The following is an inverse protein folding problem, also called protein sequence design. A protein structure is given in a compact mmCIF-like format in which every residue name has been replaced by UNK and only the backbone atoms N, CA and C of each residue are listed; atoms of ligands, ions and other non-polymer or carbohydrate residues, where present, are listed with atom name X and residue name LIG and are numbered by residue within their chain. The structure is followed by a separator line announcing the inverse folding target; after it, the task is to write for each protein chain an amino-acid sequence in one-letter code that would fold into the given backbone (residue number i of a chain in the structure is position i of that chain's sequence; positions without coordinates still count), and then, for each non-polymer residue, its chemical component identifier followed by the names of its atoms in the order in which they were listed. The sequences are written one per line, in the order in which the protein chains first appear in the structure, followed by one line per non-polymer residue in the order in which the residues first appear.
data_IF_269213840411
#
_entry.id   IF_269213840411
#
_cell.length_a   1.000
_cell.length_b   1.000
_cell.length_c   1.000
_cell.angle_alpha   90.00
_cell.angle_beta   90.00
_cell.angle_gamma   90.00
#
_symmetry.space_group_name_H-M   'P 1'
#
loop_
_entity.id
_entity.type
_entity.pdbx_description
1 polymer ?
#
# COMPACT_ATOMS: atom_id res chain seq x y z
N UNK A 1 1.35 8.44 10.16
CA UNK A 1 2.41 9.45 9.27
C UNK A 1 3.51 8.43 8.62
N UNK A 2 3.61 8.28 9.32
CA UNK A 2 5.15 7.16 8.92
C UNK A 2 4.76 6.17 7.30
N UNK A 3 3.54 5.61 7.30
CA UNK A 3 3.08 4.52 6.36
C UNK A 3 3.18 4.99 4.92
N UNK A 4 2.33 6.60 5.09
CA UNK A 4 2.34 7.16 3.57
C UNK A 4 4.28 7.91 3.49
N UNK A 5 4.54 8.39 4.14
CA UNK A 5 6.05 8.86 3.75
C UNK A 5 7.17 7.52 3.11
N UNK A 6 6.71 6.47 3.85
CA UNK A 6 7.47 5.27 3.23
C UNK A 6 7.28 4.62 2.13
N UNK A 7 5.53 4.58 1.63
CA UNK A 7 5.49 4.25 0.59
C UNK A 7 5.47 5.37 -0.81
N UNK A 8 5.36 6.85 -0.18
CA UNK A 8 5.93 7.98 -1.12
C UNK A 8 7.54 7.96 -1.51
N UNK A 9 8.37 7.06 -0.90
CA UNK A 9 9.77 6.94 -0.58
C UNK A 9 10.35 5.71 -1.79
N UNK A 10 9.37 4.64 -1.60
CA UNK A 10 9.36 3.76 -2.01
C UNK A 10 9.02 3.95 -3.82
N UNK A 11 7.55 4.85 -3.94
CA UNK A 11 7.57 5.27 -5.59
C UNK A 11 8.35 6.11 -6.21
N UNK A 12 9.06 7.45 -5.27
CA UNK A 12 10.17 8.02 -6.06
C UNK A 12 11.60 7.18 -6.45
N UNK A 13 11.57 6.45 -5.20
CA UNK A 13 13.07 5.27 -5.77
C UNK A 13 12.81 4.58 -7.11
N UNK A 14 11.95 3.99 -7.33
CA UNK A 14 11.27 3.10 -8.16
C UNK A 14 11.52 3.76 -9.63
N UNK A 15 10.81 5.60 -9.66
CA UNK A 15 10.11 5.96 -10.55
C UNK A 15 11.89 6.51 -11.49
N UNK A 16 12.84 7.09 -9.88
CA UNK A 16 14.05 6.92 -10.14
C UNK A 16 15.30 6.19 -11.10
N UNK A 17 14.74 4.69 -10.33
CA UNK A 17 15.51 3.87 -10.81
C UNK A 17 14.74 3.17 -12.36
N UNK A 18 13.78 3.39 -12.68
CA UNK A 18 13.02 3.17 -14.21
C UNK A 18 13.42 4.12 -15.34
N UNK A 19 14.09 5.45 -14.92
CA UNK A 19 14.25 6.79 -15.62
C UNK A 19 15.71 6.53 -16.11
N UNK A 20 16.67 6.12 -14.86
CA UNK A 20 17.95 5.25 -14.95
C UNK A 20 18.07 4.21 -15.95
N UNK A 21 17.28 3.21 -15.80
CA UNK A 21 17.30 2.53 -16.83
C UNK A 21 16.78 2.43 -18.17
N UNK A 22 15.79 3.02 -18.31
CA UNK A 22 15.82 3.40 -19.58
C UNK A 22 17.02 4.34 -20.39
N UNK A 23 17.36 5.17 -19.53
CA UNK A 23 18.57 5.76 -19.83
C UNK A 23 20.01 4.94 -20.54
N UNK A 24 20.14 3.86 -19.56
CA UNK A 24 20.80 3.35 -19.52
C UNK A 24 20.78 1.84 -20.86
N UNK A 25 19.81 1.14 -20.86
CA UNK A 25 19.22 1.00 -22.19
C UNK A 25 19.30 1.47 -23.76
N UNK A 26 19.51 2.69 -23.47
CA UNK A 26 19.52 3.50 -24.97
C UNK A 26 20.74 3.32 -25.16
N UNK A 27 21.96 3.56 -24.07
CA UNK A 27 23.20 3.86 -24.09
C UNK A 27 23.78 2.87 -24.34
N UNK A 28 23.24 1.65 -23.96
CA UNK A 28 23.59 0.08 -24.37
C UNK A 28 23.27 -0.12 -25.82
N UNK A 29 21.69 0.03 -26.32
CA UNK A 29 21.78 -0.21 -27.14
C UNK A 29 22.48 0.85 -28.85
N UNK A 30 22.73 2.45 -28.32
CA UNK A 30 23.82 2.81 -28.91
C UNK A 30 25.31 2.03 -29.29
N UNK A 31 25.72 1.63 -28.04
CA UNK A 31 27.25 1.39 -28.07
C UNK A 31 26.82 -0.20 -28.97
N UNK A 32 25.83 -1.17 -28.70
CA UNK A 32 25.71 -2.51 -29.50
C UNK A 32 25.92 -2.18 -30.83
N UNK A 33 25.36 -0.84 -31.23
CA UNK A 33 25.15 -0.91 -32.95
C UNK A 33 26.44 0.01 -33.23
N UNK A 34 27.17 0.96 -32.71
CA UNK A 34 28.21 1.54 -32.89
C UNK A 34 29.52 0.92 -33.28
N UNK A 35 29.54 -0.49 -32.47
CA UNK A 35 30.77 -1.11 -32.03
C UNK A 35 30.88 -2.18 -33.50
N UNK A 36 30.09 -3.01 -34.08
CA UNK A 36 30.14 -3.67 -35.52
C UNK A 36 30.20 -2.76 -36.64
N UNK A 37 29.94 -1.14 -36.43
CA UNK A 37 30.05 0.15 -37.57
C UNK A 37 31.97 0.29 -37.71
N UNK A 38 32.32 0.62 -36.32
CA UNK A 38 33.62 0.98 -36.11
C UNK A 38 34.56 -0.54 -36.71
N UNK A 39 34.60 -1.36 -36.46
CA UNK A 39 35.02 -2.70 -36.60
C UNK A 39 35.21 -3.00 -38.33
N UNK A 40 33.89 -2.31 -39.27
CA UNK A 40 33.72 -2.79 -40.40
C UNK A 40 34.62 -1.31 -41.12
N UNK A 41 34.10 -0.30 -40.34
CA UNK A 41 35.01 0.88 -40.94
C UNK A 41 36.86 0.54 -40.73
N UNK A 42 37.07 0.26 -39.65
CA UNK A 42 38.70 0.09 -39.18
C UNK A 42 39.38 -1.33 -40.19
N UNK A 43 38.36 -2.30 -40.75
CA UNK A 43 38.91 -3.17 -41.46
C UNK A 43 38.86 -2.49 -43.01
N UNK A 44 37.66 -1.65 -43.16
CA UNK A 44 38.21 -1.04 -45.05
C UNK A 44 39.55 0.10 -44.71
N UNK A 45 39.37 0.36 -43.43
CA UNK A 45 40.92 1.30 -43.66
C UNK A 45 42.00 0.89 -43.49
N UNK A 46 42.28 -0.58 -42.94
CA UNK A 46 43.06 -1.25 -42.88
C UNK A 46 43.48 -1.66 -44.47
N UNK A 47 42.21 -2.38 -44.86
CA UNK A 47 42.74 -2.65 -46.63
C UNK A 47 43.30 -1.91 -47.35
N UNK A 48 42.46 -0.30 -47.79
CA UNK A 48 43.00 0.61 -47.96
C UNK A 48 44.42 1.28 -47.54
N UNK A 49 45.40 0.52 -46.75
CA UNK A 49 46.79 0.69 -46.24
C UNK A 49 46.74 2.06 -45.22
N UNK A 50 45.43 2.74 -44.92
CA UNK A 50 45.33 3.52 -44.00
C UNK A 50 45.78 2.86 -42.43
N UNK A 51 46.69 3.19 -42.31
CA UNK A 51 47.09 2.35 -40.60
C UNK A 51 46.62 3.62 -39.34
N UNK A 52 47.16 4.23 -40.04
CA UNK A 52 46.54 5.30 -39.07
C UNK A 52 44.71 6.00 -38.75
N UNK A 53 44.50 5.61 -40.07
CA UNK A 53 42.85 5.57 -39.01
C UNK A 53 42.20 3.91 -38.89
N UNK A 54 42.90 3.24 -39.59
CA UNK A 54 42.51 1.60 -38.10
C UNK A 54 43.00 1.92 -36.81
N UNK A 55 44.09 2.47 -36.60
CA UNK A 55 44.06 2.92 -35.49
C UNK A 55 43.70 3.65 -34.29
N UNK A 56 42.94 4.52 -35.01
CA UNK A 56 42.07 5.57 -34.40
C UNK A 56 40.59 4.77 -34.36
N UNK A 57 40.01 4.34 -35.41
CA UNK A 57 38.89 3.43 -35.20
C UNK A 57 38.92 2.45 -33.92
N UNK A 58 39.88 1.72 -33.99
CA UNK A 58 40.18 0.69 -33.06
C UNK A 58 40.33 1.15 -31.27
N UNK A 59 40.97 2.65 -31.71
CA UNK A 59 40.56 3.30 -30.12
C UNK A 59 39.42 3.79 -29.47
N UNK A 60 38.16 4.16 -30.77
CA UNK A 60 37.36 4.57 -30.86
C UNK A 60 36.35 3.39 -30.46
N UNK A 61 36.45 2.34 -31.02
CA UNK A 61 35.53 1.13 -30.40
C UNK A 61 36.01 0.80 -28.81
N UNK A 62 37.04 0.57 -28.58
CA UNK A 62 37.57 0.51 -27.48
C UNK A 62 37.16 1.22 -26.63
N UNK A 63 36.55 2.46 -26.55
CA UNK A 63 35.97 3.71 -25.59
C UNK A 63 34.34 2.86 -25.52
N UNK A 64 33.62 2.53 -26.93
CA UNK A 64 32.71 1.67 -27.21
C UNK A 64 32.21 0.84 -26.24
N UNK A 65 33.15 -0.43 -26.20
CA UNK A 65 33.65 -1.42 -25.74
C UNK A 65 33.13 -0.80 -24.01
N UNK A 66 34.12 -0.29 -23.59
CA UNK A 66 34.59 0.18 -22.31
C UNK A 66 32.94 0.72 -21.80
N UNK A 67 32.26 1.37 -22.50
CA UNK A 67 31.15 2.27 -22.42
C UNK A 67 29.84 1.26 -22.17
N UNK A 68 29.64 0.76 -23.07
CA UNK A 68 29.05 -0.86 -23.27
C UNK A 68 29.03 -1.56 -21.21
N UNK A 69 30.08 -2.18 -20.85
CA UNK A 69 30.69 -2.58 -20.05
C UNK A 69 30.00 -1.91 -18.80
N UNK A 70 30.14 -1.12 -19.02
CA UNK A 70 29.78 -0.29 -17.57
C UNK A 70 28.23 0.19 -17.49
N UNK A 71 27.90 0.52 -19.15
CA UNK A 71 26.09 0.43 -19.09
C UNK A 71 25.36 -1.40 -18.64
N UNK A 72 26.37 -2.01 -19.09
CA UNK A 72 25.75 -3.39 -18.41
C UNK A 72 25.65 -3.91 -16.71
N UNK A 73 26.91 -3.02 -16.40
CA UNK A 73 26.86 -3.36 -14.59
C UNK A 73 25.74 -2.38 -14.09
N UNK A 74 25.66 -1.07 -14.81
CA UNK A 74 24.69 -0.06 -14.59
C UNK A 74 23.22 -0.61 -14.60
N UNK A 75 23.01 -1.19 -15.92
CA UNK A 75 21.69 -2.23 -16.02
C UNK A 75 21.12 -3.10 -15.21
N UNK A 76 22.23 -3.98 -14.69
CA UNK A 76 22.00 -4.53 -13.64
C UNK A 76 21.82 -4.33 -12.29
N UNK A 77 22.31 -3.22 -11.99
CA UNK A 77 22.07 -2.47 -10.70
C UNK A 77 20.78 -1.86 -10.78
N UNK A 78 20.26 -1.46 -12.07
CA UNK A 78 19.24 -0.86 -11.99
C UNK A 78 18.10 -1.64 -11.56
N UNK A 79 17.92 -2.75 -12.52
CA UNK A 79 17.48 -4.01 -12.29
C UNK A 79 17.28 -4.53 -11.31
N UNK A 80 18.30 -4.92 -10.26
CA UNK A 80 17.92 -5.05 -8.93
C UNK A 80 17.38 -4.35 -7.78
N UNK A 81 17.87 -2.60 -8.24
CA UNK A 81 16.87 -2.01 -6.98
C UNK A 81 15.67 -2.15 -7.25
N UNK A 82 15.08 -1.76 -8.94
CA UNK A 82 13.54 -2.38 -8.62
C UNK A 82 13.09 -3.52 -8.10
N UNK A 83 13.64 -4.64 -8.17
CA UNK A 83 12.54 -5.66 -7.73
C UNK A 83 13.09 -6.01 -6.24
N UNK A 84 14.37 -5.11 -5.45
CA UNK A 84 14.28 -4.76 -4.11
C UNK A 84 13.21 -3.89 -3.74
N UNK A 85 13.05 -2.77 -4.89
CA UNK A 85 11.72 -2.03 -4.53
C UNK A 85 10.23 -2.46 -4.72
N UNK A 86 9.98 -3.24 -5.48
CA UNK A 86 8.76 -4.00 -5.61
C UNK A 86 8.70 -5.24 -4.85
N UNK A 87 9.56 -5.90 -4.03
CA UNK A 87 9.58 -6.92 -2.52
C UNK A 87 8.94 -6.44 -1.58
N UNK A 88 10.02 -5.16 -1.83
CA UNK A 88 9.05 -3.89 -0.27
C UNK A 88 8.26 -3.51 -0.45
N UNK A 89 7.45 -3.06 -1.37
CA UNK A 89 6.14 -2.34 -1.88
C UNK A 89 4.85 -4.23 -1.55
N UNK A 90 5.50 -5.05 -2.20
CA UNK A 90 4.34 -6.22 -1.57
C UNK A 90 4.17 -6.75 -0.14
N UNK A 91 5.37 -6.43 0.16
CA UNK A 91 5.61 -7.13 1.66
C UNK A 91 4.77 -5.82 2.87
N UNK A 92 4.86 -4.35 2.58
CA UNK A 92 4.17 -3.38 2.75
C UNK A 92 2.59 -3.27 2.79
N UNK A 93 2.39 -4.01 1.20
CA UNK A 93 0.84 -4.43 0.97
C UNK A 93 0.39 -5.60 1.81
N UNK A 94 0.98 -6.62 2.32
CA UNK A 94 0.86 -7.51 3.03
C UNK A 94 0.21 -7.45 4.34
N UNK A 95 1.43 -6.05 5.29
CA UNK A 95 1.53 -5.93 6.40
C UNK A 95 -0.22 -4.75 6.35
N UNK A 96 -0.20 -4.17 5.53
CA UNK A 96 -1.56 -3.42 5.66
C UNK A 96 -2.85 -4.40 5.16
N UNK A 97 -2.67 -5.32 4.54
CA UNK A 97 -4.03 -6.12 4.44
C UNK A 97 -4.21 -6.63 6.13
N UNK A 98 -3.38 -7.40 6.14
CA UNK A 98 -3.45 -7.85 7.81
C UNK A 98 -3.65 -6.86 8.96
N UNK A 99 -3.06 -5.53 8.94
CA UNK A 99 -3.85 -4.37 9.96
C UNK A 99 -5.16 -4.27 9.40
N UNK A 100 -6.03 -3.85 8.23
CA UNK A 100 -7.09 -3.70 8.04
C UNK A 100 -7.97 -4.72 8.54
N UNK A 101 -7.43 -6.68 8.28
CA UNK A 101 -8.26 -7.36 9.12
C UNK A 101 -8.36 -6.89 10.33
N UNK A 102 -7.24 -6.98 11.09
CA UNK A 102 -7.20 -6.43 12.79
C UNK A 102 -8.36 -6.04 12.67
N UNK A 103 -8.75 -4.64 12.03
CA UNK A 103 -9.18 -3.82 12.45
C UNK A 103 -10.29 -3.83 12.57
N UNK A 104 -10.93 -4.52 11.28
CA UNK A 104 -11.92 -5.07 10.96
C UNK A 104 -12.63 -5.97 12.13
N UNK A 105 -12.26 -6.76 12.59
CA UNK A 105 -11.98 -7.47 13.61
C UNK A 105 -12.73 -7.33 15.25
N UNK A 106 -11.55 -5.90 15.32
CA UNK A 106 -11.65 -5.56 15.90
C UNK A 106 -13.24 -4.31 16.74
N UNK A 107 -13.45 -4.17 15.29
CA UNK A 107 -14.37 -3.22 14.97
C UNK A 107 -15.61 -3.93 15.37
N UNK A 108 -15.77 -5.06 14.49
CA UNK A 108 -17.10 -5.74 14.99
C UNK A 108 -16.89 -6.58 16.41
N UNK A 109 -16.10 -6.62 17.14
CA UNK A 109 -16.06 -6.96 18.73
C UNK A 109 -16.25 -6.00 19.05
N UNK A 110 -16.09 -4.58 19.00
CA UNK A 110 -16.73 -3.70 19.64
C UNK A 110 -17.85 -3.28 19.26
N UNK A 111 -18.44 -3.55 17.92
CA UNK A 111 -19.70 -2.62 18.03
C UNK A 111 -21.00 -4.60 18.47
N UNK A 112 -20.52 -5.69 18.85
CA UNK A 112 -21.21 -6.86 19.30
C UNK A 112 -20.84 -6.35 20.60
N UNK A 113 -19.82 -6.13 21.77
CA UNK A 113 -19.79 -5.19 23.46
C UNK A 113 -21.25 -4.48 23.33
N UNK A 114 -20.55 -3.61 22.48
CA UNK A 114 -21.14 -2.22 22.57
C UNK A 114 -23.44 -2.77 22.34
N UNK A 115 -23.54 -3.69 21.49
CA UNK A 115 -25.18 -3.70 20.98
C UNK A 115 -25.21 -4.37 22.95
N UNK A 116 -24.56 -5.34 23.11
CA UNK A 116 -24.89 -6.09 24.15
C UNK A 116 -24.95 -5.26 25.43
N UNK A 117 -24.12 -4.15 25.55
CA UNK A 117 -24.35 -3.19 26.90
C UNK A 117 -25.46 -2.29 26.54
N UNK A 118 -25.54 -2.10 25.46
CA UNK A 118 -26.92 -1.11 25.15
C UNK A 118 -28.49 -1.89 25.47
N UNK A 119 -28.46 -3.58 25.30
CA UNK A 119 -29.54 -3.91 25.60
C UNK A 119 -29.97 -3.97 27.62
N UNK A 120 -28.34 -4.03 28.13
CA UNK A 120 -28.22 -3.31 29.70
C UNK A 120 -29.00 -2.48 29.75
N UNK A 121 -28.47 -1.33 29.65
CA UNK A 121 -29.13 0.40 29.41
C UNK A 121 -30.08 0.59 29.12
N UNK A 122 -30.77 -0.07 28.70
CA UNK A 122 -32.27 -0.53 27.98
C UNK A 122 -32.84 -0.51 29.30
N UNK A 123 -32.70 -1.84 30.08
CA UNK A 123 -32.94 -2.31 30.22
C UNK A 123 -33.21 -1.80 31.97
N UNK A 124 -31.99 -1.15 32.62
CA UNK A 124 -31.99 -0.34 33.77
C UNK A 124 -32.93 0.84 33.65
N UNK A 125 -32.84 1.40 32.38
CA UNK A 125 -33.34 3.08 32.58
C UNK A 125 -35.26 2.72 32.43
N UNK A 126 -35.75 1.13 31.88
CA UNK A 126 -36.61 0.76 31.91
C UNK A 126 -37.12 1.03 33.30
N UNK A 127 -36.51 0.25 33.95
CA UNK A 127 -36.43 -0.14 35.59
C UNK A 127 -36.71 1.17 36.74
N UNK A 128 -35.68 2.25 36.35
CA UNK A 128 -35.29 3.68 36.82
C UNK A 128 -36.68 4.25 35.89
N UNK A 129 -37.21 4.44 35.32
CA UNK A 129 -38.74 5.24 34.69
C UNK A 129 -39.36 4.59 35.65
N UNK A 130 -39.97 3.18 35.74
CA UNK A 130 -40.72 2.33 36.37
C UNK A 130 -41.00 3.03 38.03
N UNK A 131 -39.44 3.21 38.65
CA UNK A 131 -39.55 3.85 39.99
C UNK A 131 -39.87 5.01 39.92
N UNK A 132 -39.38 5.66 38.97
CA UNK A 132 -39.51 7.18 39.01
C UNK A 132 -40.90 7.96 38.48
N UNK A 133 -41.71 6.71 37.81
CA UNK A 133 -43.29 6.73 37.85
C UNK A 133 -43.93 6.49 39.00
N UNK A 134 -43.76 5.38 39.99
CA UNK A 134 -44.06 4.86 40.94
C UNK A 134 -44.22 6.25 42.37
N UNK A 135 -42.56 6.88 42.13
CA UNK A 135 -42.54 8.37 42.65
C UNK A 135 -43.20 9.69 42.32
N UNK A 136 -44.02 9.37 41.24
CA UNK A 136 -44.79 10.70 40.71
C UNK A 136 -44.00 11.50 40.25
N UNK A 137 -42.23 11.27 39.88
CA UNK A 137 -41.84 12.20 38.77
C UNK A 137 -41.83 11.53 37.55
N UNK A 138 -43.05 12.51 36.91
CA UNK A 138 -43.13 11.93 35.61
C UNK A 138 -42.28 12.72 34.40
N UNK A 139 -41.44 13.49 34.66
CA UNK A 139 -40.69 14.37 34.16
C UNK A 139 -39.23 13.17 34.02
N UNK A 140 -38.60 12.87 35.42
CA UNK A 140 -37.90 11.80 35.15
C UNK A 140 -37.98 10.33 34.30
N UNK A 141 -39.65 10.35 34.45
CA UNK A 141 -39.34 8.69 33.65
C UNK A 141 -40.16 9.49 32.48
N UNK A 142 -40.59 9.88 32.10
CA UNK A 142 -40.55 9.91 30.63
C UNK A 142 -39.15 10.03 29.77
N UNK A 143 -38.04 11.06 30.57
CA UNK A 143 -36.63 11.18 30.34
C UNK A 143 -35.83 9.76 30.03
N UNK A 144 -36.35 9.12 31.28
CA UNK A 144 -35.43 7.59 31.14
C UNK A 144 -36.32 6.42 30.10
N UNK A 145 -37.58 6.82 29.66
CA UNK A 145 -37.88 6.64 28.55
C UNK A 145 -37.42 6.62 27.27
N UNK A 146 -37.22 7.89 26.97
CA UNK A 146 -36.21 8.46 25.63
C UNK A 146 -35.09 7.65 25.78
N UNK A 147 -34.06 7.48 27.21
CA UNK A 147 -33.09 7.03 26.99
C UNK A 147 -33.22 5.38 26.53
N UNK A 148 -33.80 4.87 27.62
CA UNK A 148 -34.02 3.42 26.63
C UNK A 148 -34.93 2.80 25.44
N UNK A 149 -35.66 4.02 24.68
CA UNK A 149 -35.73 3.66 23.37
C UNK A 149 -34.86 4.12 22.31
N UNK A 150 -33.59 5.15 22.49
CA UNK A 150 -32.58 5.24 22.04
C UNK A 150 -31.47 4.71 22.27
N UNK A 151 -31.13 3.72 23.46
CA UNK A 151 -30.60 2.66 23.52
C UNK A 151 -31.19 1.35 22.56
N UNK A 152 -32.47 1.28 22.65
CA UNK A 152 -32.72 -0.01 21.86
C UNK A 152 -32.40 -0.14 20.24
N UNK A 153 -32.73 1.61 19.88
CA UNK A 153 -32.71 1.55 18.35
C UNK A 153 -31.16 1.63 18.24
N UNK A 154 -30.52 2.23 18.95
CA UNK A 154 -28.71 1.96 18.51
C UNK A 154 -28.61 0.32 18.93
N UNK A 155 -28.98 -0.42 19.36
CA UNK A 155 -28.47 -1.61 19.42
C UNK A 155 -28.95 -2.59 18.63
N UNK A 156 -30.26 -1.98 17.90
CA UNK A 156 -30.74 -2.93 16.85
C UNK A 156 -29.98 -2.31 15.87
N UNK A 157 -29.76 -1.42 15.02
CA UNK A 157 -29.05 -0.90 13.98
C UNK A 157 -27.46 -1.96 14.16
N UNK A 158 -26.98 -1.73 15.39
CA UNK A 158 -25.68 -2.47 15.77
C UNK A 158 -25.83 -4.01 15.27
N UNK A 159 -26.86 -4.46 15.70
CA UNK A 159 -27.30 -5.90 16.07
C UNK A 159 -27.51 -6.07 14.22
N UNK A 160 -28.10 -5.53 13.70
CA UNK A 160 -28.50 -5.76 12.01
C UNK A 160 -27.28 -5.36 10.95
N UNK A 161 -26.44 -4.74 11.56
CA UNK A 161 -24.94 -4.24 10.72
C UNK A 161 -24.13 -5.37 11.23
N UNK A 162 -24.29 -6.21 12.21
CA UNK A 162 -23.03 -6.98 12.43
C UNK A 162 -23.75 -9.01 12.27
N UNK A 163 -25.19 -8.63 12.14
CA UNK A 163 -25.71 -9.89 11.97
C UNK A 163 -25.92 -10.85 13.49
N UNK A 164 -26.26 -10.01 14.68
CA UNK A 164 -25.96 -10.47 15.87
C UNK A 164 -27.05 -11.49 16.16
N UNK A 165 -27.06 -12.60 16.77
CA UNK A 165 -28.19 -13.48 17.04
C UNK A 165 -27.88 -14.25 18.60
N UNK A 166 -29.04 -14.00 19.50
CA UNK A 166 -28.39 -14.39 20.60
C UNK A 166 -29.28 -13.82 21.71
N UNK A 167 -30.07 -14.12 23.09
CA UNK A 167 -30.59 -13.51 24.05
C UNK A 167 -30.37 -12.04 24.70
N UNK A 168 -29.10 -12.14 24.18
CA UNK A 168 -28.31 -10.54 24.77
C UNK A 168 -28.35 -9.59 24.02
N UNK A 169 -28.61 -9.91 22.87
CA UNK A 169 -29.11 -8.86 21.88
C UNK A 169 -30.78 -8.15 20.89
N UNK A 170 -31.50 -9.36 22.16
CA UNK A 170 -32.71 -8.84 21.67
C UNK A 170 -33.46 -7.92 22.76
N UNK A 171 -34.13 -7.24 22.22
CA UNK A 171 -34.91 -6.26 23.47
C UNK A 171 -35.43 -7.24 24.26
N UNK A 172 -35.27 -6.65 25.55
CA UNK A 172 -36.10 -7.41 26.81
C UNK A 172 -37.37 -6.21 27.11
N UNK A 173 -37.77 -6.88 27.50
CA UNK A 173 -39.49 -6.56 28.02
C UNK A 173 -39.21 -5.78 29.41
#
# INVERSE_FOLDING_TARGET
MMMRHKTQDLSVARQKAQVELSSVQQRLAAAQRRIPELEAEKKAAAAARNFKEAARLAAEAKLYSNDRDTAERQLQECEEEIRRVEREEEGKGEELRTMEEMAREREREGGVARCARLRLVAVVARREMESAAEGEDWEEAEGLKGEAEAADSEADSLKEQYGLEGEEYERKE
#
